data_IF_577694860079
#
_entry.id   IF_577694860079
#
_cell.length_a   1.000
_cell.length_b   1.000
_cell.length_c   1.000
_cell.angle_alpha   90.00
_cell.angle_beta   90.00
_cell.angle_gamma   90.00
#
_symmetry.space_group_name_H-M   'P 1'
#
loop_
_entity.id
_entity.type
_entity.pdbx_description
1 polymer ?
#
# COMPACT_ATOMS: atom_id res chain seq x y z
N UNK A 1 26.36 -15.63 3.69
CA UNK A 1 25.45 -15.49 4.19
C UNK A 1 25.44 -14.65 5.31
N UNK A 2 24.49 -13.10 5.13
CA UNK A 2 25.66 -12.07 6.12
C UNK A 2 24.63 -12.75 7.23
N UNK A 3 25.17 -12.39 8.68
CA UNK A 3 24.83 -12.73 9.84
C UNK A 3 23.42 -11.63 9.97
N UNK A 4 22.81 -12.02 10.53
CA UNK A 4 21.35 -10.81 10.76
C UNK A 4 22.26 -9.56 11.46
N UNK A 5 21.60 -8.65 10.67
CA UNK A 5 21.91 -7.66 12.26
C UNK A 5 21.42 -7.53 13.26
N UNK A 6 22.25 -7.36 14.19
CA UNK A 6 22.22 -7.40 15.67
C UNK A 6 21.02 -6.78 16.30
N UNK A 7 19.75 -7.40 16.75
CA UNK A 7 18.78 -6.67 17.25
C UNK A 7 17.47 -5.91 15.83
N UNK A 8 18.07 -6.31 14.70
CA UNK A 8 16.93 -6.14 13.66
C UNK A 8 15.95 -7.72 13.55
N UNK A 9 15.02 -7.28 12.96
CA UNK A 9 13.89 -9.18 12.45
C UNK A 9 14.65 -9.52 11.30
N UNK A 10 14.50 -10.62 10.71
CA UNK A 10 14.70 -11.40 9.73
C UNK A 10 14.05 -10.35 8.32
N UNK A 11 14.97 -10.27 7.61
CA UNK A 11 14.37 -9.77 6.24
C UNK A 11 12.98 -10.48 5.76
N UNK A 12 11.89 -10.00 5.45
CA UNK A 12 10.80 -9.98 4.74
C UNK A 12 10.33 -8.95 3.95
N UNK A 13 9.29 -9.31 2.63
CA UNK A 13 8.78 -8.43 1.87
C UNK A 13 7.11 -7.57 2.57
N UNK A 14 6.98 -9.04 3.20
CA UNK A 14 5.33 -8.57 3.79
C UNK A 14 5.42 -9.16 5.11
N UNK A 15 5.08 -8.60 5.79
CA UNK A 15 4.96 -9.42 7.86
C UNK A 15 3.01 -8.69 8.16
N UNK A 16 2.12 -9.21 7.91
CA UNK A 16 0.33 -9.24 8.70
C UNK A 16 1.05 -9.23 10.15
N UNK A 17 0.74 -8.21 10.94
CA UNK A 17 0.89 -7.90 12.38
C UNK A 17 -0.64 -8.06 12.88
N UNK A 18 -0.88 -7.28 12.55
CA UNK A 18 -2.62 -7.15 13.24
C UNK A 18 -3.84 -7.07 11.88
N UNK A 19 -4.88 -7.78 12.33
CA UNK A 19 -5.81 -7.34 11.45
C UNK A 19 -6.80 -6.64 12.02
N UNK A 20 -7.94 -5.90 11.37
CA UNK A 20 -8.52 -4.53 11.88
C UNK A 20 -8.98 -5.11 12.93
N UNK A 21 -8.81 -4.16 14.08
CA UNK A 21 -9.74 -4.13 15.35
C UNK A 21 -9.80 -2.41 16.03
N UNK A 22 -10.68 -2.47 16.62
CA UNK A 22 -11.37 -1.26 17.17
C UNK A 22 -10.78 -1.32 18.44
N UNK A 23 -10.15 -1.88 19.30
CA UNK A 23 -9.13 -1.61 20.20
C UNK A 23 -7.51 -0.64 19.72
N UNK A 24 -7.89 0.18 20.42
CA UNK A 24 -6.63 1.84 19.96
C UNK A 24 -5.17 0.97 20.78
N UNK A 25 -5.46 0.06 21.74
CA UNK A 25 -4.69 0.09 22.72
C UNK A 25 -3.74 -0.95 22.54
N UNK A 26 -4.26 -2.22 21.70
CA UNK A 26 -3.49 -2.86 20.79
C UNK A 26 -3.05 -2.30 19.96
N UNK A 27 -3.83 -1.65 19.01
CA UNK A 27 -3.07 -1.50 17.78
C UNK A 27 -1.75 -0.23 18.17
N UNK A 28 -1.82 0.59 19.48
CA UNK A 28 -0.59 1.53 19.43
C UNK A 28 0.27 0.35 20.43
N UNK A 29 0.06 -0.92 21.23
CA UNK A 29 1.19 -2.10 21.92
C UNK A 29 1.52 -2.32 20.60
N UNK A 30 1.32 -3.06 19.19
CA UNK A 30 1.37 -3.91 18.29
C UNK A 30 2.51 -2.65 17.60
N UNK A 31 2.14 -1.69 17.38
CA UNK A 31 3.02 -0.09 16.69
C UNK A 31 4.75 -0.47 17.61
N UNK A 32 4.54 -0.17 19.14
CA UNK A 32 5.59 -0.19 19.71
C UNK A 32 6.44 -1.56 20.03
N UNK A 33 6.25 -2.49 19.42
CA UNK A 33 6.93 -3.82 19.52
C UNK A 33 7.34 -4.03 17.99
N UNK A 34 6.60 -3.30 17.05
CA UNK A 34 7.67 -3.46 15.64
C UNK A 34 8.95 -2.90 15.62
N UNK A 35 10.22 -3.60 15.17
CA UNK A 35 11.21 -4.22 14.77
C UNK A 35 11.67 -3.71 13.54
N UNK A 36 12.93 -3.12 13.19
CA UNK A 36 12.89 -2.79 11.89
C UNK A 36 13.82 -4.07 11.35
N UNK A 37 13.37 -4.43 10.09
CA UNK A 37 14.15 -5.70 9.14
C UNK A 37 15.18 -4.47 8.59
N UNK A 38 16.11 -5.68 7.81
CA UNK A 38 17.20 -4.51 7.03
C UNK A 38 17.73 -5.81 5.81
N UNK A 39 17.73 -4.76 4.30
CA UNK A 39 17.97 -5.11 3.60
C UNK A 39 19.43 -4.42 2.61
N UNK A 40 19.94 -4.65 1.72
CA UNK A 40 20.97 -4.16 1.06
C UNK A 40 21.13 -3.13 0.10
N UNK A 41 19.88 -3.02 -0.20
CA UNK A 41 19.72 -1.84 -1.96
C UNK A 41 18.87 -1.00 -1.29
N UNK A 42 18.32 0.54 -1.58
CA UNK A 42 17.10 1.27 -1.41
C UNK A 42 16.35 1.01 -1.86
N UNK A 43 15.39 0.05 -2.92
CA UNK A 43 14.10 -0.13 -3.45
C UNK A 43 13.63 -0.96 -2.32
N UNK A 44 12.45 -0.93 -2.00
CA UNK A 44 12.00 -2.01 -1.14
C UNK A 44 11.05 -2.90 -1.81
N UNK A 45 10.41 -3.60 -0.86
CA UNK A 45 9.39 -4.58 -1.27
C UNK A 45 7.70 -4.21 -1.37
N UNK A 46 7.66 -2.90 -1.67
CA UNK A 46 6.48 -1.93 -1.23
C UNK A 46 4.90 -2.58 -1.79
N UNK A 47 5.42 -3.04 -3.41
CA UNK A 47 4.36 -3.73 -4.01
C UNK A 47 4.03 -5.00 -3.75
N UNK A 48 5.01 -5.85 -3.31
CA UNK A 48 4.34 -7.17 -2.83
C UNK A 48 3.38 -6.55 -1.60
N UNK A 49 3.88 -6.30 -0.47
CA UNK A 49 3.38 -5.71 0.29
C UNK A 49 1.65 -4.88 -0.49
N UNK A 50 1.66 -4.36 -0.85
CA UNK A 50 0.43 -3.48 -1.22
C UNK A 50 -0.45 -4.88 -1.75
N UNK A 51 -0.14 -5.58 -2.50
CA UNK A 51 -0.32 -6.93 -3.97
C UNK A 51 -0.81 -8.16 -2.26
N UNK A 52 -0.54 -8.36 -1.35
CA UNK A 52 -0.83 -9.02 -0.52
C UNK A 52 -1.99 -8.33 0.43
N UNK A 53 -1.97 -6.69 0.74
CA UNK A 53 -2.74 -6.07 1.55
C UNK A 53 -4.41 -6.01 0.65
N UNK A 54 -4.03 -6.08 -0.70
CA UNK A 54 -4.84 -6.32 -1.25
C UNK A 54 -6.15 -7.13 -1.43
N UNK A 55 -4.97 -8.44 -1.81
CA UNK A 55 -5.50 -9.68 -2.42
C UNK A 55 -6.23 -10.46 -1.18
N UNK A 56 -5.28 -10.48 -0.05
CA UNK A 56 -5.94 -11.01 1.18
C UNK A 56 -6.65 -10.54 1.98
N UNK A 57 -8.07 -10.06 1.26
CA UNK A 57 -9.41 -9.75 1.45
C UNK A 57 -9.81 -10.65 3.29
N UNK A 58 -10.23 -11.75 3.25
CA UNK A 58 -10.54 -12.48 4.19
C UNK A 58 -9.51 -12.53 5.35
N UNK A 59 -8.28 -12.72 5.08
CA UNK A 59 -7.28 -13.16 5.36
C UNK A 59 -7.33 -11.45 6.97
N UNK A 60 -7.13 -10.48 6.06
CA UNK A 60 -7.02 -9.21 6.78
C UNK A 60 -8.08 -8.69 7.33
N UNK A 61 -9.49 -9.76 7.02
CA UNK A 61 -10.86 -9.17 7.62
C UNK A 61 -11.25 -7.57 7.35
N UNK A 62 -10.82 -7.56 5.71
CA UNK A 62 -11.38 -6.02 5.54
C UNK A 62 -13.08 -5.77 5.72
N UNK A 63 -13.30 -5.07 5.62
CA UNK A 63 -14.73 -4.78 5.57
C UNK A 63 -15.54 -4.73 4.45
N UNK A 64 -16.60 -4.92 4.40
CA UNK A 64 -17.65 -5.01 3.23
C UNK A 64 -17.45 -3.53 2.22
N UNK A 65 -16.67 -4.05 0.72
CA UNK A 65 -16.65 -2.89 -0.38
C UNK A 65 -18.31 -2.05 -0.25
N UNK A 66 -18.98 -2.71 0.21
CA UNK A 66 -20.54 -1.66 -0.04
C UNK A 66 -20.55 -0.47 1.07
N UNK A 67 -19.39 -0.88 2.17
CA UNK A 67 -20.41 -0.28 3.33
C UNK A 67 -19.39 0.29 3.79
N UNK A 68 -17.99 -0.22 3.81
CA UNK A 68 -16.83 -0.06 4.37
C UNK A 68 -15.24 1.12 3.07
N UNK A 69 -15.07 2.12 3.86
CA UNK A 69 -13.96 2.77 2.85
C UNK A 69 -12.62 2.02 3.09
N UNK A 70 -12.25 1.46 1.99
CA UNK A 70 -10.80 1.01 2.58
C UNK A 70 -9.50 1.70 2.15
N UNK A 71 -8.64 2.12 2.83
CA UNK A 71 -7.67 2.64 3.05
C UNK A 71 -6.30 2.09 3.48
N UNK A 72 -5.41 2.26 2.65
CA UNK A 72 -3.93 1.72 2.92
C UNK A 72 -3.25 3.08 3.14
N UNK A 73 -2.33 3.29 4.20
CA UNK A 73 -1.26 4.68 4.16
C UNK A 73 -0.02 3.42 4.06
N UNK A 74 0.94 4.01 3.18
CA UNK A 74 2.25 3.65 2.64
C UNK A 74 2.96 4.59 3.33
N UNK A 75 3.63 4.23 4.27
CA UNK A 75 4.65 4.79 4.89
C UNK A 75 6.09 4.32 4.53
N UNK A 76 7.03 5.33 3.78
CA UNK A 76 8.29 4.83 3.16
C UNK A 76 9.42 5.58 3.16
N UNK A 77 10.60 5.60 2.84
CA UNK A 77 11.19 6.35 2.76
C UNK A 77 12.56 5.96 1.63
N UNK A 78 12.31 4.57 1.05
CA UNK A 78 13.04 4.12 -0.28
C UNK A 78 11.75 4.07 -0.90
N UNK A 79 12.65 3.70 -2.46
CA UNK A 79 11.69 3.58 -3.83
C UNK A 79 11.36 2.27 -3.25
N UNK A 80 10.72 1.65 -4.41
CA UNK A 80 9.95 0.05 -4.84
C UNK A 80 10.92 -0.25 -5.59
N UNK A 81 10.75 -2.11 -5.58
CA UNK A 81 10.99 -3.23 -6.70
C UNK A 81 9.61 -3.21 -7.39
N UNK A 82 10.21 -3.52 -8.91
CA UNK A 82 9.05 -4.10 -9.87
C UNK A 82 9.35 -5.34 -10.72
N UNK A 83 8.31 -5.64 -11.36
CA UNK A 83 8.46 -7.20 -11.77
C UNK A 83 9.73 -7.31 -13.13
N UNK A 84 10.50 -8.32 -12.57
CA UNK A 84 11.82 -8.52 -13.94
C UNK A 84 12.70 -8.31 -12.78
N UNK A 85 12.77 -7.55 -11.87
CA UNK A 85 14.06 -7.40 -10.63
C UNK A 85 13.78 -8.31 -9.97
N UNK A 86 13.44 -9.72 -9.58
CA UNK A 86 13.39 -10.41 -8.82
C UNK A 86 14.29 -11.38 -9.31
N UNK A 87 14.60 -11.28 -10.88
CA UNK A 87 15.72 -12.30 -11.40
C UNK A 87 17.15 -11.98 -11.10
N UNK A 88 17.38 -10.66 -10.57
CA UNK A 88 18.62 -10.78 -9.53
C UNK A 88 18.60 -11.55 -8.98
N UNK A 89 17.56 -11.91 -8.13
CA UNK A 89 17.71 -12.84 -6.85
C UNK A 89 17.59 -14.49 -7.14
N UNK A 90 17.56 -14.97 -8.66
CA UNK A 90 17.06 -15.85 -9.09
C UNK A 90 15.63 -16.40 -8.87
N UNK A 91 14.58 -15.40 -8.61
CA UNK A 91 13.25 -15.55 -9.06
C UNK A 91 12.81 -15.18 -10.25
N UNK A 92 11.96 -15.93 -11.21
CA UNK A 92 12.01 -15.71 -12.13
C UNK A 92 10.44 -15.47 -12.27
N UNK A 93 9.47 -16.47 -11.93
CA UNK A 93 8.23 -16.84 -12.18
C UNK A 93 7.21 -15.54 -11.43
N UNK A 94 6.56 -14.99 -12.48
CA UNK A 94 5.85 -14.21 -13.08
C UNK A 94 5.09 -14.15 -11.14
N UNK A 95 4.60 -12.61 -10.72
CA UNK A 95 3.58 -13.07 -9.47
C UNK A 95 1.96 -13.39 -10.10
N UNK A 96 1.73 -13.59 -9.45
CA UNK A 96 0.08 -14.33 -9.79
C UNK A 96 -1.34 -13.57 -9.00
N UNK A 97 -0.59 -12.37 -8.57
CA UNK A 97 -1.59 -11.63 -8.22
C UNK A 97 -2.59 -12.21 -7.21
N UNK A 98 -2.21 -12.95 -6.31
CA UNK A 98 -3.28 -14.49 -5.31
C UNK A 98 -2.72 -13.51 -3.70
N UNK A 99 -3.55 -14.18 -2.72
CA UNK A 99 -2.92 -14.03 -1.28
C UNK A 99 -2.65 -14.93 -1.17
N UNK A 100 -1.21 -14.90 -0.59
CA UNK A 100 -0.07 -16.05 -0.17
C UNK A 100 0.06 -15.71 1.42
N UNK A 101 -0.35 -15.23 2.67
CA UNK A 101 -0.05 -15.44 3.59
C UNK A 101 -0.06 -16.99 4.19
N UNK A 102 1.00 -16.53 4.79
CA UNK A 102 1.37 -17.79 5.61
C UNK A 102 0.22 -17.88 6.90
N UNK A 103 -0.15 -19.34 7.09
CA UNK A 103 -0.70 -19.47 8.06
C UNK A 103 0.11 -19.87 9.43
N UNK A 104 1.38 -19.91 9.42
CA UNK A 104 2.51 -19.88 10.48
C UNK A 104 2.71 -18.36 10.89
N UNK A 105 2.08 -18.10 12.21
CA UNK A 105 3.17 -16.72 12.60
C UNK A 105 4.51 -17.06 13.26
N UNK A 106 5.58 -15.76 13.13
CA UNK A 106 6.70 -15.84 13.18
C UNK A 106 6.97 -14.21 13.47
N UNK A 107 7.50 -13.79 14.42
CA UNK A 107 7.80 -12.82 15.03
C UNK A 107 7.02 -11.69 14.98
N UNK A 108 5.43 -12.29 15.75
CA UNK A 108 4.47 -11.61 16.18
C UNK A 108 3.44 -11.55 14.65
N UNK A 109 3.72 -12.02 13.55
CA UNK A 109 3.09 -11.68 12.53
C UNK A 109 3.01 -12.97 11.21
N UNK A 110 2.14 -12.70 10.30
CA UNK A 110 2.20 -14.01 9.26
C UNK A 110 2.34 -13.11 7.63
N UNK A 111 3.65 -14.37 7.50
CA UNK A 111 4.63 -13.73 6.57
C UNK A 111 4.28 -13.81 4.92
N UNK A 112 3.95 -12.80 4.04
CA UNK A 112 4.40 -13.59 2.35
C UNK A 112 5.32 -14.62 2.29
N UNK A 113 4.60 -15.71 1.95
CA UNK A 113 5.54 -17.06 2.09
C UNK A 113 6.06 -17.01 0.36
N UNK A 114 5.55 -16.44 -0.36
CA UNK A 114 5.93 -16.51 -1.91
C UNK A 114 7.28 -15.33 -2.10
N UNK A 115 7.34 -14.58 -1.33
CA UNK A 115 8.69 -13.83 -1.12
C UNK A 115 9.78 -14.29 -1.96
N UNK A 116 10.04 -15.66 -2.04
CA UNK A 116 11.27 -16.12 -2.53
C UNK A 116 11.18 -17.32 -3.74
N UNK A 117 9.72 -17.00 -4.21
CA UNK A 117 9.30 -17.66 -5.22
C UNK A 117 8.82 -17.17 -6.51
N UNK A 118 7.93 -16.07 -6.09
CA UNK A 118 7.58 -15.07 -7.40
C UNK A 118 7.88 -14.05 -6.98
N UNK A 119 8.28 -13.46 -8.56
CA UNK A 119 8.96 -12.01 -8.40
C UNK A 119 7.57 -10.88 -8.42
N UNK A 120 7.95 -9.65 -8.39
CA UNK A 120 7.81 -8.64 -8.02
C UNK A 120 6.78 -8.36 -8.88
N UNK A 121 5.57 -7.60 -8.39
CA UNK A 121 3.96 -7.40 -9.27
C UNK A 121 4.43 -6.35 -9.88
N UNK A 122 3.84 -6.29 -10.97
CA UNK A 122 3.84 -5.29 -12.01
C UNK A 122 2.98 -3.97 -11.55
N UNK A 123 3.38 -3.13 -11.59
CA UNK A 123 2.53 -1.20 -11.46
C UNK A 123 1.04 -1.90 -12.21
N UNK A 124 1.05 -2.56 -13.14
CA UNK A 124 -0.63 -2.44 -13.54
C UNK A 124 -1.03 -3.92 -12.38
N UNK A 125 -0.55 -4.68 -12.34
CA UNK A 125 -1.11 -5.76 -11.34
C UNK A 125 -1.50 -5.33 -9.78
N UNK A 126 -0.94 -4.63 -8.97
CA UNK A 126 -1.29 -3.81 -8.35
C UNK A 126 -2.39 -2.87 -8.36
N UNK A 127 -2.35 -2.16 -9.76
CA UNK A 127 -3.21 -1.12 -9.74
C UNK A 127 -4.72 -1.98 -10.12
N UNK A 128 -4.91 -3.07 -10.70
CA UNK A 128 -5.76 -3.94 -11.10
C UNK A 128 -6.39 -4.51 -9.84
N UNK A 129 -5.68 -4.86 -9.03
CA UNK A 129 -6.10 -5.39 -7.52
C UNK A 129 -6.91 -4.43 -6.30
N UNK A 130 -6.29 -3.18 -6.49
CA UNK A 130 -6.61 -1.91 -5.46
C UNK A 130 -8.02 -2.18 -6.48
N UNK A 131 -8.37 -1.45 -7.81
CA UNK A 131 -9.59 -1.07 -8.07
C UNK A 131 -10.52 -2.16 -8.19
N UNK A 132 -9.78 -3.62 -7.63
CA UNK A 132 -11.41 -4.41 -7.57
C UNK A 132 -11.38 -4.47 -6.03
N UNK A 133 -10.25 -4.72 -5.19
CA UNK A 133 -10.54 -3.96 -3.80
C UNK A 133 -11.57 -2.88 -2.87
N UNK A 134 -11.54 -2.36 -4.27
CA UNK A 134 -11.74 -1.10 -3.88
C UNK A 134 -10.81 -0.14 -2.94
N UNK A 135 -9.56 -0.50 -3.03
CA UNK A 135 -8.63 0.61 -1.82
C UNK A 135 -8.03 1.41 -2.49
N UNK A 136 -8.44 2.02 -1.49
CA UNK A 136 -7.00 4.02 -1.83
C UNK A 136 -6.41 3.42 -1.00
N UNK A 137 -5.11 3.83 -1.44
CA UNK A 137 -3.63 3.84 -1.51
C UNK A 137 -3.35 5.41 -1.00
N UNK A 138 -2.56 5.92 0.12
CA UNK A 138 -2.14 7.09 0.40
C UNK A 138 -0.59 6.87 0.38
N UNK A 139 0.44 7.47 -0.16
CA UNK A 139 1.49 7.36 -0.30
C UNK A 139 2.18 8.56 0.51
N UNK A 140 2.62 8.27 1.86
CA UNK A 140 3.31 9.23 2.63
C UNK A 140 5.07 9.08 2.92
N UNK A 141 5.51 9.73 2.08
CA UNK A 141 7.10 9.83 1.49
C UNK A 141 7.75 10.44 2.07
N UNK A 142 8.57 10.05 2.91
CA UNK A 142 9.88 10.68 3.53
C UNK A 142 11.20 10.64 2.57
N UNK A 143 11.19 11.72 1.99
CA UNK A 143 12.40 11.92 1.37
C UNK A 143 13.47 12.73 1.85
N UNK A 144 14.34 12.10 2.29
CA UNK A 144 15.80 13.21 2.99
C UNK A 144 16.54 14.03 1.87
N UNK A 145 16.71 12.96 0.14
CA UNK A 145 17.12 13.39 -0.95
C UNK A 145 16.39 13.74 -1.95
N UNK A 146 16.13 15.37 -1.65
CA UNK A 146 15.04 16.01 -2.84
C UNK A 146 16.23 16.08 -3.96
N UNK A 147 16.36 15.08 -4.85
CA UNK A 147 16.82 14.78 -6.08
C UNK A 147 16.03 14.33 -6.90
N UNK A 148 16.02 14.42 -7.99
CA UNK A 148 15.38 14.65 -9.27
C UNK A 148 14.86 12.93 -9.78
N UNK A 149 15.62 11.95 -8.90
CA UNK A 149 15.79 11.03 -8.98
C UNK A 149 15.13 10.00 -7.24
N UNK A 150 14.92 10.65 -7.04
CA UNK A 150 14.38 10.58 -5.34
C UNK A 150 13.11 9.91 -5.12
N UNK A 151 12.57 9.41 -3.65
CA UNK A 151 11.82 7.99 -3.45
C UNK A 151 10.12 9.25 -3.93
N UNK A 152 10.34 10.36 -3.37
CA UNK A 152 8.68 11.47 -4.33
C UNK A 152 8.58 11.32 -5.70
N UNK A 153 9.66 11.27 -6.29
CA UNK A 153 9.53 11.51 -7.84
C UNK A 153 9.13 10.01 -8.18
N UNK A 154 9.65 9.26 -8.20
CA UNK A 154 8.94 7.76 -8.04
C UNK A 154 7.38 7.58 -7.96
N UNK A 155 7.04 7.64 -6.51
CA UNK A 155 5.84 7.65 -6.09
C UNK A 155 4.76 8.75 -6.92
N UNK A 156 5.34 9.88 -7.69
CA UNK A 156 4.50 11.01 -8.11
C UNK A 156 4.25 10.38 -9.55
N UNK A 157 4.95 9.54 -10.15
CA UNK A 157 4.89 9.09 -11.42
C UNK A 157 3.53 8.07 -11.19
N UNK A 158 3.46 7.31 -9.70
CA UNK A 158 2.72 6.08 -9.77
C UNK A 158 1.28 6.72 -9.81
N UNK A 159 1.26 7.70 -8.41
CA UNK A 159 -0.03 8.29 -8.50
C UNK A 159 -0.70 9.14 -9.38
N UNK A 160 0.11 9.72 -10.13
CA UNK A 160 -0.45 10.26 -11.87
C UNK A 160 -0.95 9.09 -12.39
N UNK A 161 -0.77 8.06 -12.19
CA UNK A 161 -1.32 6.38 -13.40
C UNK A 161 -2.62 5.98 -12.32
N UNK A 162 -2.35 6.35 -11.18
CA UNK A 162 -3.38 5.99 -10.21
C UNK A 162 -4.34 6.80 -10.18
N UNK A 163 -5.20 7.93 -10.27
CA UNK A 163 -6.03 8.75 -10.30
C UNK A 163 -7.17 7.66 -10.10
N UNK A 164 -7.48 7.19 -10.85
CA UNK A 164 -8.27 6.13 -10.79
C UNK A 164 -8.98 5.47 -9.58
N UNK A 165 -8.24 5.11 -8.99
CA UNK A 165 -8.35 4.33 -7.68
C UNK A 165 -8.18 5.17 -6.63
N UNK A 166 -8.11 6.33 -6.72
CA UNK A 166 -7.77 7.64 -5.42
C UNK A 166 -6.54 7.73 -4.95
N UNK A 167 -5.83 7.19 -5.51
CA UNK A 167 -4.31 7.04 -5.16
C UNK A 167 -4.14 8.67 -4.66
N UNK A 168 -2.96 9.04 -3.52
CA UNK A 168 -3.02 10.76 -3.01
C UNK A 168 -1.68 10.14 -2.62
N UNK A 169 -0.82 11.40 -2.87
CA UNK A 169 0.73 11.28 -2.38
C UNK A 169 0.84 12.88 -1.41
N UNK A 170 1.80 12.33 -0.36
CA UNK A 170 1.97 13.21 0.53
C UNK A 170 4.03 13.05 1.08
N UNK A 171 4.04 14.57 1.43
CA UNK A 171 5.54 14.33 2.07
C UNK A 171 5.35 14.34 3.87
N UNK A 172 6.23 12.73 4.07
CA UNK A 172 5.90 12.62 5.32
C UNK A 172 7.33 13.39 6.26
N UNK A 173 6.49 13.82 7.43
CA UNK A 173 7.57 14.75 8.32
C UNK A 173 8.96 13.63 9.19
N UNK A 174 9.80 14.02 9.03
CA UNK A 174 11.11 13.53 9.61
C UNK A 174 10.52 12.19 11.07
N UNK A 175 9.49 13.15 11.69
CA UNK A 175 9.20 12.30 12.92
C UNK A 175 8.03 12.10 12.37
N UNK A 176 7.29 12.19 11.51
CA UNK A 176 6.21 11.21 11.19
C UNK A 176 4.61 12.03 11.68
N UNK A 177 5.31 13.10 12.46
CA UNK A 177 4.12 13.95 12.84
C UNK A 177 2.70 14.61 12.42
N UNK A 178 2.92 14.33 10.82
CA UNK A 178 1.78 14.82 10.41
C UNK A 178 1.04 13.71 9.71
N UNK A 179 1.17 12.69 10.17
CA UNK A 179 0.88 11.25 9.32
C UNK A 179 -0.72 11.37 9.49
N UNK A 180 -1.42 11.87 10.64
CA UNK A 180 -2.95 12.35 10.78
C UNK A 180 -3.35 13.22 9.92
N UNK A 181 -2.80 14.18 9.24
CA UNK A 181 -2.83 15.06 8.36
C UNK A 181 -3.22 14.18 7.42
N UNK A 182 -2.46 13.55 6.22
CA UNK A 182 -2.10 13.58 5.55
C UNK A 182 -3.15 11.71 4.92
N UNK A 183 -3.71 11.35 6.69
CA UNK A 183 -4.99 10.51 6.38
C UNK A 183 -6.57 11.33 6.13
N UNK A 184 -6.31 12.56 6.80
CA UNK A 184 -7.50 13.25 6.82
C UNK A 184 -7.78 13.94 5.32
N UNK A 185 -6.93 14.40 5.26
CA UNK A 185 -6.87 15.28 3.53
C UNK A 185 -7.06 13.80 1.92
N UNK A 186 -6.80 12.94 2.87
CA UNK A 186 -6.89 11.77 1.54
C UNK A 186 -8.40 11.24 1.52
N UNK A 187 -8.89 11.21 3.13
CA UNK A 187 -10.72 11.10 3.37
C UNK A 187 -10.87 11.79 2.52
N UNK A 188 -11.25 13.16 2.83
CA UNK A 188 -12.27 14.35 2.07
C UNK A 188 -11.44 14.26 0.44
N UNK A 189 -10.86 13.88 0.08
CA UNK A 189 -10.68 13.98 -1.07
C UNK A 189 -11.41 12.51 -1.88
N UNK A 190 -11.51 11.77 -1.67
CA UNK A 190 -12.40 10.42 -2.18
C UNK A 190 -13.42 10.33 -1.78
N UNK A 191 -14.30 11.51 -1.04
CA UNK A 191 -15.54 11.67 -1.24
C UNK A 191 -16.05 12.39 -2.67
N UNK A 192 -15.67 12.66 -3.57
CA UNK A 192 -16.48 13.14 -5.05
C UNK A 192 -17.57 12.37 -5.23
N UNK A 193 -18.67 12.40 -5.19
CA UNK A 193 -19.80 11.68 -5.60
C UNK A 193 -20.14 12.13 -7.00
N UNK A 194 -19.58 11.77 -7.87
CA UNK A 194 -20.28 11.68 -9.41
C UNK A 194 -21.38 11.55 -9.77
N UNK A 195 -22.25 12.23 -9.69
CA UNK A 195 -23.76 11.89 -10.38
C UNK A 195 -24.15 12.28 -11.77
N UNK A 196 -24.45 11.30 -12.45
CA UNK A 196 -24.53 11.46 -13.64
C UNK A 196 -26.50 11.76 -13.61
N UNK A 197 -26.59 13.02 -14.11
CA UNK A 197 -27.65 13.65 -14.44
C UNK A 197 -28.15 13.67 -16.23
N UNK A 198 -29.21 12.45 -16.10
CA UNK A 198 -29.84 12.60 -17.11
C UNK A 198 -31.19 13.62 -17.44
N UNK A 199 -31.22 14.65 -18.56
CA UNK A 199 -32.23 15.68 -18.49
C UNK A 199 -32.99 15.14 -20.02
N UNK A 200 -34.23 14.43 -19.97
CA UNK A 200 -34.96 14.11 -21.18
C UNK A 200 -35.57 15.33 -21.93
N UNK A 201 -35.57 16.20 -21.66
CA UNK A 201 -36.23 17.41 -22.16
C UNK A 201 -34.88 18.12 -23.22
N UNK A 202 -33.90 17.75 -23.05
CA UNK A 202 -32.74 18.51 -23.93
C UNK A 202 -31.92 16.86 -24.51
N UNK A 203 -32.32 15.76 -23.88
CA UNK A 203 -31.22 14.56 -24.35
C UNK A 203 -30.04 14.82 -23.88
N UNK A 204 -29.56 15.39 -22.84
CA UNK A 204 -28.58 15.93 -22.48
C UNK A 204 -28.34 15.22 -21.09
N UNK A 205 -26.75 14.50 -21.28
CA UNK A 205 -25.74 14.12 -20.01
C UNK A 205 -25.31 14.93 -19.50
N UNK A 206 -25.31 15.25 -18.38
CA UNK A 206 -24.13 16.05 -17.56
C UNK A 206 -23.30 15.21 -16.03
N UNK A 207 -22.53 15.27 -15.93
CA UNK A 207 -21.60 15.09 -14.83
C UNK A 207 -21.44 16.06 -13.74
N UNK A 208 -22.31 15.76 -12.79
CA UNK A 208 -21.99 16.90 -11.36
C UNK A 208 -20.87 16.04 -10.32
N UNK A 209 -19.97 16.30 -9.94
CA UNK A 209 -19.44 16.14 -8.63
C UNK A 209 -19.33 16.91 -7.39
N UNK A 210 -20.02 15.93 -6.33
CA UNK A 210 -20.21 16.65 -5.28
C UNK A 210 -19.19 16.27 -4.15
N UNK A 211 -18.84 17.66 -3.71
CA UNK A 211 -18.03 17.06 -2.59
C UNK A 211 -18.94 16.51 -1.50
N UNK A 212 -19.27 15.35 -0.71
CA UNK A 212 -19.65 15.20 0.72
C UNK A 212 -18.74 16.09 2.04
N UNK A 213 -19.48 16.95 2.40
CA UNK A 213 -19.04 17.57 3.33
C UNK A 213 -19.15 17.30 5.12
#
# INVERSE_FOLDING_TARGET
IGKPFKGLDIPYDYKHVLSFTDDPIEFRDKINLQVSSGNRDVPEGTFDALMQVAACEQELRWGSKNTTRRIVLIATDGTFHMAGEGRFGGIAKPNDAKCHLSNTVVNGGRLYDKSLELDYPTINQVYQRLLESRIYPIFAIFDDQKSAEGTEPAYKAIVENWAAVGATLGELDKTSSNIIDLIQKSYDVSEIVLVLVYRDDNKQLSCQGYATT
#
